data_IF_923774816924
#
_entry.id   IF_923774816924
#
_cell.length_a   1.000
_cell.length_b   1.000
_cell.length_c   1.000
_cell.angle_alpha   90.00
_cell.angle_beta   90.00
_cell.angle_gamma   90.00
#
_symmetry.space_group_name_H-M   'P 1'
#
loop_
_entity.id
_entity.type
_entity.pdbx_description
1 polymer ?
#
# COMPACT_ATOMS: atom_id res chain seq x y z
N UNK A 1 5.05 27.12 12.57
CA UNK A 1 5.84 25.42 12.83
C UNK A 1 7.20 25.57 12.75
N UNK A 2 7.76 24.90 13.19
CA UNK A 2 9.05 24.87 13.77
C UNK A 2 10.13 24.49 13.02
N UNK A 3 10.79 25.53 12.69
CA UNK A 3 12.21 25.08 11.49
C UNK A 3 12.72 24.02 11.24
N UNK A 4 12.56 22.86 11.65
CA UNK A 4 13.46 21.76 12.19
C UNK A 4 12.27 20.38 12.14
N UNK A 5 10.99 20.64 11.92
CA UNK A 5 10.43 19.52 12.11
C UNK A 5 10.70 18.33 10.72
N UNK A 6 10.55 16.51 10.92
CA UNK A 6 11.03 15.71 9.93
C UNK A 6 10.05 15.72 9.06
N UNK A 7 10.04 15.78 7.80
CA UNK A 7 8.99 14.99 6.32
C UNK A 7 9.09 13.55 7.03
N UNK A 8 7.83 13.44 6.47
CA UNK A 8 7.29 11.75 6.52
C UNK A 8 7.09 11.75 5.28
N UNK A 9 7.29 10.64 4.45
CA UNK A 9 7.17 10.53 3.05
C UNK A 9 6.79 9.04 3.07
N UNK A 10 5.47 8.42 2.71
CA UNK A 10 5.17 7.50 2.34
C UNK A 10 4.63 6.91 1.06
N UNK A 11 5.75 6.18 0.39
CA UNK A 11 5.78 5.54 -1.02
C UNK A 11 4.52 4.37 -1.42
N UNK A 12 3.78 5.17 -1.68
CA UNK A 12 2.52 3.96 -1.99
C UNK A 12 2.19 3.92 -3.99
N UNK A 13 1.79 2.80 -4.47
CA UNK A 13 2.00 2.15 -5.44
C UNK A 13 0.63 3.34 -6.28
N UNK A 14 -0.11 3.12 -5.52
CA UNK A 14 -1.31 3.92 -6.28
C UNK A 14 -1.61 5.95 -5.72
N UNK A 15 -1.01 5.62 -4.50
CA UNK A 15 -0.94 7.07 -3.40
C UNK A 15 0.62 7.56 -2.94
N UNK A 16 0.94 8.53 -3.26
CA UNK A 16 1.50 8.56 -1.92
C UNK A 16 1.19 9.23 -0.88
N UNK A 17 1.50 9.65 0.13
CA UNK A 17 1.11 10.28 1.59
C UNK A 17 2.42 10.98 1.77
N UNK A 18 2.43 12.42 1.83
CA UNK A 18 3.73 12.87 2.58
C UNK A 18 3.09 14.49 3.66
N UNK A 19 3.51 14.75 4.82
CA UNK A 19 3.18 15.58 5.44
C UNK A 19 4.93 15.79 6.84
N UNK A 20 4.37 16.65 7.36
CA UNK A 20 5.04 16.49 8.87
C UNK A 20 4.92 15.65 9.60
N UNK A 21 6.48 15.36 10.88
CA UNK A 21 5.82 14.54 12.09
C UNK A 21 4.73 15.12 12.61
N UNK A 22 4.33 16.81 12.82
CA UNK A 22 3.26 16.82 14.09
C UNK A 22 1.95 16.71 13.08
N UNK A 23 1.87 15.97 11.59
CA UNK A 23 0.51 16.40 11.15
C UNK A 23 -0.41 15.26 11.79
N UNK A 24 -1.48 15.09 12.04
CA UNK A 24 -2.60 15.01 12.50
C UNK A 24 -2.85 13.71 11.18
N UNK A 25 -3.29 14.37 10.01
CA UNK A 25 -2.86 13.61 8.65
C UNK A 25 -2.76 14.04 7.83
N UNK A 26 -1.80 13.14 6.59
CA UNK A 26 -1.32 13.07 5.36
C UNK A 26 -1.90 13.61 4.41
N UNK A 27 -0.87 14.73 3.56
CA UNK A 27 -1.82 15.15 1.95
C UNK A 27 -1.49 14.17 1.23
N UNK A 28 -2.74 13.44 0.32
CA UNK A 28 -2.22 12.51 -0.33
C UNK A 28 -2.93 12.65 -1.63
N UNK A 29 -1.58 11.92 -2.59
CA UNK A 29 -2.15 12.34 -4.32
C UNK A 29 -1.74 11.21 -4.91
N UNK A 30 -2.40 10.83 -6.33
CA UNK A 30 -2.20 9.66 -7.16
C UNK A 30 -0.46 10.30 -7.05
N UNK A 31 0.15 8.64 -7.02
CA UNK A 31 1.46 8.41 -7.52
C UNK A 31 1.86 8.38 -8.98
N UNK A 32 1.30 8.99 -10.03
CA UNK A 32 1.17 9.08 -11.45
C UNK A 32 2.06 10.41 -11.98
N UNK A 33 2.49 10.32 -12.91
CA UNK A 33 3.41 11.46 -13.92
C UNK A 33 2.66 10.98 -15.26
N UNK A 34 2.18 12.87 -15.59
CA UNK A 34 1.42 12.22 -16.85
C UNK A 34 2.05 13.02 -18.06
N UNK A 35 2.63 12.52 -19.15
CA UNK A 35 3.21 13.43 -20.22
C UNK A 35 2.37 13.35 -21.34
N UNK A 36 2.04 14.79 -21.82
CA UNK A 36 1.36 15.88 -22.71
C UNK A 36 1.23 14.62 -24.34
N UNK A 37 0.46 14.35 -25.08
CA UNK A 37 0.18 13.01 -25.81
C UNK A 37 0.28 14.28 -26.71
N UNK A 38 1.61 14.68 -27.91
CA UNK A 38 1.47 15.23 -29.14
C UNK A 38 1.07 14.40 -30.20
N UNK A 39 0.09 15.76 -30.68
CA UNK A 39 -0.11 15.35 -32.15
C UNK A 39 0.71 15.81 -33.09
N UNK A 40 1.17 14.21 -34.27
CA UNK A 40 2.31 14.55 -34.98
C UNK A 40 2.14 16.31 -35.66
N UNK A 41 1.16 16.94 -35.64
CA UNK A 41 0.94 18.05 -36.44
C UNK A 41 1.71 19.26 -35.29
N UNK A 42 1.70 19.21 -33.90
CA UNK A 42 2.27 20.06 -32.91
C UNK A 42 3.70 19.57 -32.54
N UNK A 43 4.11 18.31 -33.05
CA UNK A 43 5.39 18.08 -32.82
C UNK A 43 6.54 18.30 -33.85
N UNK A 44 5.42 18.89 -34.94
CA UNK A 44 6.55 19.38 -35.88
C UNK A 44 6.77 20.66 -35.86
N UNK A 45 5.01 21.36 -35.42
CA UNK A 45 5.43 23.00 -35.30
C UNK A 45 6.06 23.61 -33.85
N UNK A 46 6.71 22.58 -33.09
CA UNK A 46 7.29 23.01 -31.84
C UNK A 46 8.95 22.98 -31.92
N UNK A 47 9.64 23.62 -32.86
CA UNK A 47 10.88 24.11 -32.74
C UNK A 47 11.01 25.25 -31.90
N UNK A 48 10.13 25.62 -31.41
CA UNK A 48 10.51 26.82 -29.61
C UNK A 48 9.61 26.26 -28.81
N UNK A 49 10.90 26.07 -27.77
CA UNK A 49 10.83 26.23 -26.40
C UNK A 49 9.32 26.26 -25.39
N UNK A 50 8.87 25.44 -25.82
CA UNK A 50 7.49 25.17 -24.57
C UNK A 50 7.81 23.83 -25.01
N UNK A 51 8.52 23.40 -23.45
CA UNK A 51 8.47 21.88 -23.34
C UNK A 51 7.11 21.94 -22.42
N UNK A 52 6.39 21.28 -22.96
CA UNK A 52 4.91 20.69 -22.40
C UNK A 52 5.11 20.48 -21.10
N UNK A 53 5.29 20.87 -19.76
CA UNK A 53 6.02 20.33 -18.74
C UNK A 53 4.84 18.87 -18.51
N UNK A 54 5.84 17.85 -17.57
CA UNK A 54 4.76 16.71 -16.82
C UNK A 54 3.90 17.15 -16.18
N UNK A 55 2.83 16.59 -16.00
CA UNK A 55 2.22 16.60 -14.57
C UNK A 55 2.28 15.72 -13.58
N UNK A 56 2.23 15.52 -12.19
CA UNK A 56 1.69 14.83 -11.40
C UNK A 56 0.36 14.66 -10.64
N UNK A 57 0.08 13.64 -10.15
CA UNK A 57 -1.19 13.37 -9.24
C UNK A 57 -2.15 14.01 -9.96
N UNK A 58 -2.82 14.84 -9.29
CA UNK A 58 -4.50 14.30 -9.55
C UNK A 58 -4.64 15.19 -11.03
N UNK A 59 -3.78 15.61 -10.94
CA UNK A 59 -4.32 17.07 -12.78
C UNK A 59 -3.98 15.60 -13.96
N UNK A 60 -2.94 14.57 -13.81
CA UNK A 60 -3.03 13.85 -14.66
C UNK A 60 -4.43 12.83 -14.80
N UNK A 61 -4.84 12.85 -13.81
CA UNK A 61 -6.35 11.87 -13.33
C UNK A 61 -7.29 12.64 -13.96
N UNK A 62 -7.62 13.79 -13.69
CA UNK A 62 -8.51 15.00 -14.52
C UNK A 62 -8.50 15.34 -16.00
N UNK A 63 -7.60 14.97 -16.13
CA UNK A 63 -7.04 15.78 -17.40
C UNK A 63 -6.72 14.13 -18.56
N UNK A 64 -7.32 12.59 -18.04
CA UNK A 64 -6.26 11.53 -18.24
C UNK A 64 -6.77 11.94 -19.81
N UNK A 65 -7.16 12.34 -20.63
CA UNK A 65 -7.49 12.35 -22.63
C UNK A 65 -6.39 12.85 -23.05
N UNK A 66 -5.40 13.79 -22.12
CA UNK A 66 -4.42 14.91 -22.81
C UNK A 66 -3.09 14.24 -22.70
N UNK A 67 -3.40 13.38 -21.47
CA UNK A 67 -1.95 12.79 -21.07
C UNK A 67 -1.59 11.44 -21.28
N UNK A 68 -0.49 10.86 -21.49
CA UNK A 68 0.15 9.26 -21.33
C UNK A 68 0.61 9.42 -19.86
N UNK A 69 -0.35 8.44 -19.23
CA UNK A 69 -0.16 8.39 -17.76
C UNK A 69 1.01 7.42 -17.59
N UNK A 70 1.93 7.62 -16.76
CA UNK A 70 3.16 6.56 -15.87
C UNK A 70 2.78 6.25 -14.74
N UNK A 71 3.33 4.94 -13.94
CA UNK A 71 3.52 4.76 -12.92
C UNK A 71 4.89 4.61 -12.35
N UNK A 72 5.71 5.44 -11.79
CA UNK A 72 6.64 5.06 -11.28
C UNK A 72 7.08 4.16 -10.33
N UNK A 73 6.44 3.56 -9.38
CA UNK A 73 6.02 2.51 -8.68
C UNK A 73 5.44 1.20 -9.05
N UNK A 74 5.68 0.04 -9.28
CA UNK A 74 5.32 -1.10 -10.13
C UNK A 74 5.45 -1.92 -8.60
N UNK A 75 3.60 -2.70 -7.96
CA UNK A 75 4.00 -3.74 -7.08
C UNK A 75 5.14 -3.44 -5.86
N UNK A 76 4.70 -2.19 -5.45
CA UNK A 76 5.65 -1.51 -3.99
C UNK A 76 7.19 -1.69 -4.57
N UNK A 77 7.92 -1.46 -5.85
CA UNK A 77 9.39 -0.96 -6.41
C UNK A 77 8.93 -0.08 -7.53
N UNK A 78 10.51 0.97 -7.38
CA UNK A 78 10.50 2.21 -8.06
C UNK A 78 11.22 1.54 -9.19
N UNK A 79 10.51 2.00 -10.07
CA UNK A 79 10.78 1.25 -11.59
C UNK A 79 11.08 1.97 -12.65
N UNK A 80 10.81 3.57 -12.30
CA UNK A 80 11.13 4.63 -13.36
C UNK A 80 11.70 5.87 -12.26
N UNK A 81 13.14 5.97 -11.98
CA UNK A 81 13.53 6.93 -10.88
C UNK A 81 13.64 8.41 -11.89
N UNK A 82 13.30 8.54 -12.76
CA UNK A 82 13.27 9.92 -13.44
C UNK A 82 11.67 10.26 -12.89
N UNK A 83 10.78 9.74 -13.24
CA UNK A 83 9.59 10.26 -12.80
C UNK A 83 8.90 10.00 -11.06
N UNK A 84 9.83 8.63 -10.14
CA UNK A 84 9.93 9.36 -8.69
C UNK A 84 10.36 10.69 -8.51
N UNK A 85 11.19 10.60 -8.91
CA UNK A 85 11.90 12.07 -8.72
C UNK A 85 10.59 13.34 -8.94
N UNK A 86 10.55 13.50 -9.78
CA UNK A 86 8.63 14.33 -10.24
C UNK A 86 8.12 14.05 -9.09
N UNK A 87 7.65 12.55 -8.32
CA UNK A 87 6.61 12.24 -7.92
C UNK A 87 6.89 13.50 -6.26
N UNK A 88 8.18 12.82 -5.79
CA UNK A 88 9.05 13.74 -5.07
C UNK A 88 9.19 15.19 -4.54
N UNK A 89 9.36 16.18 -6.12
CA UNK A 89 9.49 17.43 -6.43
C UNK A 89 8.16 17.50 -6.06
N UNK A 90 7.02 17.09 -6.97
CA UNK A 90 5.43 17.90 -6.30
C UNK A 90 5.38 17.63 -4.92
N UNK A 91 5.45 16.64 -4.40
CA UNK A 91 5.36 16.26 -2.60
C UNK A 91 6.04 17.40 -1.89
N UNK A 92 7.29 17.76 -2.12
CA UNK A 92 7.99 18.46 -1.05
C UNK A 92 7.88 20.06 -1.65
N UNK A 93 7.85 20.50 -3.18
CA UNK A 93 8.09 21.63 -3.66
C UNK A 93 6.42 22.42 -2.95
N UNK A 94 5.78 21.71 -4.04
CA UNK A 94 4.33 22.39 -4.23
C UNK A 94 3.16 21.58 -2.93
N UNK A 95 3.12 20.00 -2.66
CA UNK A 95 2.63 19.91 -1.76
C UNK A 95 2.75 20.08 0.02
N UNK A 96 4.12 19.98 0.09
CA UNK A 96 4.58 20.53 1.59
C UNK A 96 5.19 21.93 1.43
N UNK A 97 5.59 23.03 0.21
CA UNK A 97 5.82 24.11 -0.01
C UNK A 97 7.12 24.44 0.29
N UNK A 98 8.13 24.00 0.51
CA UNK A 98 9.01 23.55 1.15
C UNK A 98 10.40 24.29 -0.10
N UNK A 99 10.88 25.14 0.74
CA UNK A 99 12.39 26.02 -0.14
C UNK A 99 13.34 25.33 -0.03
N UNK A 100 14.40 25.50 -1.32
CA UNK A 100 15.57 24.37 -1.09
C UNK A 100 16.44 24.74 0.19
N UNK A 101 16.18 25.89 0.71
CA UNK A 101 16.90 26.54 2.29
C UNK A 101 16.01 25.81 3.63
N UNK A 102 15.00 25.31 3.66
CA UNK A 102 14.23 24.78 4.51
C UNK A 102 14.69 23.55 4.63
N UNK A 103 14.50 22.52 3.12
CA UNK A 103 15.23 21.26 3.25
C UNK A 103 16.64 21.01 4.01
N UNK A 104 17.37 22.15 3.89
CA UNK A 104 18.80 21.53 4.31
C UNK A 104 18.95 21.90 5.83
N UNK A 105 17.88 22.28 5.81
CA UNK A 105 17.86 21.80 7.73
C UNK A 105 16.99 20.67 7.96
N UNK A 106 16.05 19.99 7.47
CA UNK A 106 15.10 18.99 7.63
C UNK A 106 15.80 17.55 7.91
N UNK A 107 15.41 16.64 8.44
CA UNK A 107 15.27 15.60 8.20
C UNK A 107 14.06 14.53 7.14
N UNK A 108 14.28 13.63 6.57
CA UNK A 108 12.89 13.06 6.15
C UNK A 108 13.19 11.30 6.53
N UNK A 109 11.71 11.48 7.00
CA UNK A 109 11.49 9.97 6.60
C UNK A 109 10.60 8.88 5.55
N UNK A 110 10.92 8.31 4.95
CA UNK A 110 10.85 7.49 3.77
C UNK A 110 10.31 6.11 4.13
N UNK A 111 9.39 5.68 3.78
CA UNK A 111 8.71 4.47 3.84
C UNK A 111 9.32 3.38 2.42
N UNK A 112 8.97 2.07 3.14
CA UNK A 112 9.63 1.20 2.18
C UNK A 112 8.87 0.05 1.73
N UNK A 113 8.45 -0.75 0.98
CA UNK A 113 7.94 -2.11 0.83
C UNK A 113 9.06 -3.30 1.63
N UNK A 114 8.09 -4.34 2.23
CA UNK A 114 9.28 -5.23 2.67
C UNK A 114 9.85 -6.22 1.17
N UNK A 115 11.24 -6.59 1.39
CA UNK A 115 11.78 -7.31 0.47
C UNK A 115 12.32 -6.36 -0.58
N UNK A 116 12.21 -4.90 -0.46
CA UNK A 116 12.20 -3.73 -0.90
C UNK A 116 14.42 -3.95 -1.62
N UNK A 117 14.34 -4.11 -2.98
CA UNK A 117 16.11 -4.67 -3.41
C UNK A 117 17.02 -3.58 -2.39
N UNK A 118 18.09 -3.74 -2.02
CA UNK A 118 18.93 -3.04 -1.27
C UNK A 118 19.28 -1.32 -2.59
N UNK A 119 19.92 -1.75 -3.35
CA UNK A 119 19.79 -0.81 -4.27
C UNK A 119 19.28 -0.45 -4.73
N UNK A 120 17.67 -0.15 -4.35
CA UNK A 120 16.48 0.75 -4.73
C UNK A 120 16.71 1.66 -3.14
N UNK A 121 16.85 1.34 -2.15
CA UNK A 121 17.15 1.73 -1.02
C UNK A 121 18.32 2.94 -1.19
N UNK A 122 19.52 2.57 -1.90
CA UNK A 122 20.55 3.13 -1.67
C UNK A 122 20.42 4.30 -2.51
N UNK A 123 19.43 3.90 -3.68
CA UNK A 123 19.35 5.18 -4.71
C UNK A 123 18.32 6.01 -3.84
N UNK A 124 17.15 5.82 -3.18
CA UNK A 124 16.22 6.76 -2.58
C UNK A 124 17.06 7.51 -1.63
N UNK A 125 18.11 6.88 -0.78
CA UNK A 125 19.24 7.79 -0.09
C UNK A 125 19.92 9.14 -0.81
N UNK A 126 20.46 8.56 -2.00
CA UNK A 126 21.30 9.45 -2.66
C UNK A 126 20.48 10.24 -3.38
N UNK A 127 19.61 10.05 -4.08
CA UNK A 127 18.08 11.31 -4.09
C UNK A 127 18.09 12.21 -3.38
N UNK A 128 17.66 11.75 -1.96
CA UNK A 128 17.74 12.58 -1.03
C UNK A 128 18.55 13.59 -0.97
N UNK A 129 19.87 13.16 -0.79
CA UNK A 129 21.01 13.83 -0.52
C UNK A 129 21.67 14.48 -1.78
N UNK A 130 21.75 14.00 -2.87
CA UNK A 130 22.58 15.00 -3.81
C UNK A 130 21.51 15.94 -4.42
N UNK A 131 19.70 15.16 -5.15
CA UNK A 131 19.05 16.01 -5.52
C UNK A 131 18.40 17.11 -5.03
N UNK A 132 17.99 16.28 -3.27
CA UNK A 132 17.14 17.45 -2.61
C UNK A 132 17.61 18.15 -1.44
N UNK A 133 19.04 17.47 -1.21
CA UNK A 133 19.83 18.20 0.01
C UNK A 133 19.28 18.23 1.25
N UNK A 134 18.33 17.29 1.41
CA UNK A 134 18.08 16.78 2.78
C UNK A 134 19.25 16.63 3.55
N UNK A 135 19.07 17.00 5.20
CA UNK A 135 20.28 17.18 6.19
C UNK A 135 20.71 15.61 6.82
N UNK A 136 19.57 15.00 6.88
CA UNK A 136 19.73 13.53 7.49
C UNK A 136 18.25 12.77 6.85
N UNK A 137 18.07 11.29 6.26
CA UNK A 137 17.13 10.45 5.70
C UNK A 137 17.37 9.37 6.95
N UNK A 138 15.79 9.16 6.91
CA UNK A 138 15.57 7.54 7.27
C UNK A 138 14.93 6.90 6.45
N UNK A 139 15.04 5.58 6.47
CA UNK A 139 14.49 4.48 5.72
C UNK A 139 13.77 3.34 6.55
N UNK A 140 12.45 3.34 6.46
CA UNK A 140 11.95 2.51 7.34
C UNK A 140 11.03 1.50 6.42
N UNK A 141 10.59 0.38 7.06
CA UNK A 141 9.59 -0.92 6.34
C UNK A 141 8.11 -0.28 6.92
N UNK A 142 7.34 -0.49 6.05
CA UNK A 142 5.83 -0.05 6.09
C UNK A 142 4.83 -0.70 6.96
N UNK A 143 5.63 -2.13 6.83
CA UNK A 143 4.96 -2.75 8.29
C UNK A 143 4.98 -2.70 9.68
N UNK A 144 6.21 -2.45 9.39
CA UNK A 144 6.57 -1.72 11.34
C UNK A 144 5.80 -0.81 11.72
N UNK A 145 6.12 -0.06 10.86
CA UNK A 145 5.17 1.48 11.11
C UNK A 145 3.99 1.21 11.24
N UNK A 146 3.18 0.43 10.65
CA UNK A 146 1.89 0.02 10.78
C UNK A 146 1.59 -0.22 12.34
N UNK A 147 2.87 -1.42 12.95
CA UNK A 147 2.65 -1.20 14.58
C UNK A 147 2.29 -0.47 15.24
N UNK A 148 3.38 0.18 14.81
CA UNK A 148 3.65 1.39 15.83
C UNK A 148 2.64 2.57 15.37
N UNK A 149 1.79 2.72 14.50
CA UNK A 149 0.70 3.28 14.87
C UNK A 149 -0.71 2.81 15.60
N UNK A 150 -0.04 1.80 16.20
CA UNK A 150 -1.02 0.54 16.91
C UNK A 150 -0.81 1.04 18.20
N UNK A 151 0.87 1.05 18.16
CA UNK A 151 1.31 0.94 19.98
C UNK A 151 2.27 -0.23 19.91
N UNK A 152 2.34 -0.97 19.14
CA UNK A 152 2.84 -2.58 19.06
C UNK A 152 4.06 -2.82 18.67
N UNK A 153 5.13 -3.65 19.29
CA UNK A 153 6.45 -3.81 18.23
C UNK A 153 6.26 -5.43 18.23
N UNK A 154 5.44 -5.93 18.52
CA UNK A 154 5.24 -7.06 18.29
C UNK A 154 4.08 -7.68 17.50
N UNK A 155 3.72 -8.57 16.37
CA UNK A 155 2.75 -9.05 15.64
C UNK A 155 2.64 -9.00 13.91
N UNK A 156 1.34 -9.42 13.42
CA UNK A 156 1.42 -9.87 12.26
C UNK A 156 0.70 -8.71 11.31
N UNK A 157 1.23 -8.14 10.43
CA UNK A 157 1.13 -7.07 9.46
C UNK A 157 0.58 -7.54 7.73
N UNK A 158 -0.98 -7.40 7.67
CA UNK A 158 -1.41 -7.82 6.50
C UNK A 158 -1.65 -6.36 6.07
N UNK A 159 -1.08 -5.78 5.04
CA UNK A 159 -0.85 -5.00 4.25
C UNK A 159 -1.43 -5.08 2.81
N UNK A 160 -2.27 -4.36 2.37
CA UNK A 160 -2.71 -4.66 1.26
C UNK A 160 -3.10 -3.20 0.12
N UNK A 161 -1.97 -2.47 -0.75
CA UNK A 161 -2.10 -1.41 -1.07
C UNK A 161 -3.32 -1.17 -2.44
N UNK A 162 -2.14 -0.68 -2.91
CA UNK A 162 -2.92 -0.77 -4.76
C UNK A 162 -2.19 -2.00 -5.87
N UNK A 163 -1.00 -1.74 -5.80
CA UNK A 163 -0.22 -3.09 -6.76
C UNK A 163 0.27 -4.33 -6.09
N UNK A 164 0.14 -4.28 -4.42
CA UNK A 164 0.51 -5.93 -3.45
C UNK A 164 0.27 -5.65 -2.67
N UNK A 165 -0.02 -7.16 -2.36
CA UNK A 165 -0.21 -7.47 -0.83
C UNK A 165 0.77 -8.25 0.09
N UNK A 166 1.44 -7.57 1.15
CA UNK A 166 2.30 -8.21 1.82
C UNK A 166 1.76 -8.81 3.23
N UNK A 167 3.00 -9.82 3.85
CA UNK A 167 2.05 -10.28 5.07
C UNK A 167 3.30 -10.02 5.95
N UNK A 168 3.95 -9.97 6.92
CA UNK A 168 4.93 -9.35 7.25
C UNK A 168 4.95 -9.77 8.68
N UNK A 169 5.63 -10.37 9.69
CA UNK A 169 5.58 -11.15 10.97
C UNK A 169 6.65 -9.99 11.31
N UNK A 170 6.36 -9.51 12.60
CA UNK A 170 6.94 -8.15 13.29
C UNK A 170 7.61 -8.83 14.66
N UNK A 171 8.29 -8.90 15.29
CA UNK A 171 9.05 -9.43 16.77
C UNK A 171 10.08 -8.07 16.98
N UNK A 172 9.45 -7.21 18.04
CA UNK A 172 10.62 -6.16 18.69
C UNK A 172 10.61 -5.59 18.06
N UNK A 173 9.99 -4.88 16.94
CA UNK A 173 9.73 -3.81 15.69
C UNK A 173 10.84 -4.45 14.94
N UNK A 174 11.56 -5.50 14.84
CA UNK A 174 12.20 -6.21 13.36
C UNK A 174 11.20 -6.86 12.49
N UNK A 175 11.58 -7.19 11.16
CA UNK A 175 10.79 -8.08 10.43
C UNK A 175 11.80 -9.09 10.32
N UNK A 176 10.98 -10.01 10.27
CA UNK A 176 11.35 -11.57 10.06
C UNK A 176 11.48 -11.82 8.49
N UNK A 177 12.21 -11.74 7.57
CA UNK A 177 12.40 -11.33 6.34
C UNK A 177 11.93 -13.08 5.46
N UNK A 178 12.39 -14.20 5.84
CA UNK A 178 12.29 -15.43 5.53
C UNK A 178 10.80 -15.78 5.49
N UNK A 179 10.35 -15.14 6.60
CA UNK A 179 8.69 -15.71 6.92
C UNK A 179 7.70 -14.32 6.57
N UNK A 180 8.38 -13.26 5.55
CA UNK A 180 7.60 -12.41 4.83
C UNK A 180 6.98 -12.97 3.39
N UNK A 181 5.54 -13.37 3.36
CA UNK A 181 4.80 -13.63 1.98
C UNK A 181 4.95 -12.22 1.54
N UNK A 182 4.73 -12.94 -0.36
CA UNK A 182 3.96 -11.47 -0.86
C UNK A 182 2.95 -12.09 -1.88
N UNK A 183 2.23 -11.26 -2.52
CA UNK A 183 0.73 -11.46 -3.47
C UNK A 183 0.77 -10.32 -3.82
N UNK A 184 0.85 -10.77 -5.64
CA UNK A 184 0.92 -9.79 -6.73
C UNK A 184 -0.50 -9.41 -6.96
N UNK A 185 -1.69 -9.47 -6.07
CA UNK A 185 -2.79 -8.94 -6.52
C UNK A 185 -3.44 -8.13 -5.12
N UNK A 186 -3.57 -7.23 -5.70
CA UNK A 186 -4.41 -6.04 -4.85
C UNK A 186 -5.37 -5.30 -5.08
N UNK A 187 -5.36 -3.68 -4.93
CA UNK A 187 -6.50 -2.71 -5.41
C UNK A 187 -6.55 -2.35 -6.89
N UNK A 188 -5.73 -2.31 -7.66
CA UNK A 188 -5.66 -2.55 -9.47
C UNK A 188 -5.79 -3.99 -9.90
N UNK A 189 -5.57 -4.79 -9.05
CA UNK A 189 -6.32 -6.77 -9.86
C UNK A 189 -7.29 -6.40 -9.53
N UNK A 190 -8.22 -5.73 -8.09
CA UNK A 190 -9.48 -6.00 -8.15
C UNK A 190 -10.26 -4.91 -9.12
N UNK A 191 -9.36 -4.22 -9.50
CA UNK A 191 -10.60 -2.47 -10.74
C UNK A 191 -10.63 -3.34 -11.66
N UNK A 192 -9.61 -4.09 -12.27
CA UNK A 192 -9.32 -4.65 -13.58
C UNK A 192 -10.34 -5.93 -13.34
N UNK A 193 -10.28 -6.69 -12.12
CA UNK A 193 -11.41 -7.94 -12.14
C UNK A 193 -12.71 -7.20 -12.44
N UNK A 194 -12.96 -6.02 -11.76
CA UNK A 194 -14.56 -5.40 -11.72
C UNK A 194 -15.08 -5.15 -13.03
N UNK A 195 -13.91 -4.52 -14.14
CA UNK A 195 -14.38 -3.85 -15.14
C UNK A 195 -14.47 -5.08 -15.98
N UNK A 196 -13.83 -6.36 -15.74
CA UNK A 196 -14.03 -7.74 -16.87
C UNK A 196 -15.12 -7.79 -16.43
N UNK A 197 -15.62 -8.22 -15.49
CA UNK A 197 -17.39 -9.15 -14.94
C UNK A 197 -18.03 -7.96 -15.06
N UNK A 198 -18.10 -6.73 -15.44
CA UNK A 198 -18.87 -5.87 -16.09
C UNK A 198 -19.30 -5.83 -17.38
N UNK A 199 -17.57 -5.72 -17.82
CA UNK A 199 -17.82 -6.22 -19.16
C UNK A 199 -18.72 -7.42 -19.74
N UNK A 200 -18.43 -8.59 -19.24
CA UNK A 200 -19.24 -9.93 -19.06
C UNK A 200 -20.82 -10.12 -18.93
N UNK A 201 -21.43 -8.71 -18.37
CA UNK A 201 -22.74 -8.84 -18.00
C UNK A 201 -22.81 -7.35 -19.17
N UNK A 202 -21.99 -7.07 -20.36
CA UNK A 202 -22.38 -6.29 -21.37
C UNK A 202 -22.33 -4.62 -21.17
N UNK A 203 -22.08 -4.46 -19.99
CA UNK A 203 -21.59 -2.64 -19.84
C UNK A 203 -20.11 -2.46 -20.52
N UNK A 204 -20.46 -1.35 -20.92
CA UNK A 204 -18.87 -0.81 -21.77
C UNK A 204 -18.44 0.11 -20.80
N UNK A 205 -17.80 -0.72 -20.09
CA UNK A 205 -16.96 -0.10 -19.19
C UNK A 205 -15.23 -0.48 -19.46
N UNK A 206 -14.22 -0.40 -20.30
CA UNK A 206 -12.92 -1.03 -20.75
C UNK A 206 -12.28 0.05 -20.97
N UNK A 207 -12.69 1.48 -21.24
CA UNK A 207 -12.15 2.65 -21.84
C UNK A 207 -11.08 2.89 -20.33
N UNK A 208 -9.81 3.46 -21.06
CA UNK A 208 -8.80 4.24 -20.39
C UNK A 208 -9.42 5.13 -19.24
N UNK A 209 -10.24 6.07 -20.30
CA UNK A 209 -11.41 7.44 -19.01
C UNK A 209 -12.32 6.33 -17.99
N UNK A 210 -12.54 5.49 -17.88
CA UNK A 210 -13.24 4.91 -17.07
C UNK A 210 -13.21 3.87 -16.03
N UNK A 211 -11.65 3.93 -16.12
CA UNK A 211 -10.74 3.34 -14.98
C UNK A 211 -10.81 3.42 -14.07
N UNK A 212 -10.71 5.19 -13.04
CA UNK A 212 -10.69 6.10 -11.86
C UNK A 212 -12.28 6.04 -11.78
N UNK A 213 -13.34 5.80 -12.19
CA UNK A 213 -14.56 5.72 -12.11
C UNK A 213 -14.69 4.37 -11.69
N UNK A 214 -14.56 3.87 -11.88
CA UNK A 214 -14.62 2.21 -11.76
C UNK A 214 -13.83 1.40 -10.02
N UNK A 215 -12.95 2.68 -10.15
CA UNK A 215 -11.83 2.35 -9.30
C UNK A 215 -13.06 2.67 -7.87
N UNK A 216 -13.38 4.11 -8.07
CA UNK A 216 -14.52 5.04 -6.83
C UNK A 216 -15.67 4.09 -6.84
N UNK A 217 -15.98 3.50 -7.71
CA UNK A 217 -17.54 2.64 -7.73
C UNK A 217 -17.29 1.06 -6.96
N UNK A 218 -15.75 0.26 -7.12
CA UNK A 218 -15.28 -0.56 -6.06
C UNK A 218 -14.99 -0.02 -5.32
N UNK A 219 -14.49 1.13 -4.48
CA UNK A 219 -14.01 1.87 -3.03
C UNK A 219 -15.52 1.72 -2.12
N UNK A 220 -16.90 2.27 -2.84
CA UNK A 220 -18.25 2.97 -2.39
C UNK A 220 -18.79 1.29 -2.14
N UNK A 221 -19.05 0.47 -3.22
CA UNK A 221 -19.65 -0.72 -3.37
C UNK A 221 -19.42 -2.27 -3.00
N UNK A 222 -18.01 -2.06 -3.41
CA UNK A 222 -17.91 -3.69 -3.03
C UNK A 222 -17.46 -4.10 -1.64
N UNK A 223 -17.86 -5.41 -1.66
CA UNK A 223 -17.72 -5.94 0.19
C UNK A 223 -16.67 -7.44 -0.18
N UNK A 224 -16.44 -7.92 0.83
CA UNK A 224 -15.86 -8.94 1.18
C UNK A 224 -17.46 -10.11 1.79
N UNK A 225 -17.08 -11.19 1.32
CA UNK A 225 -17.99 -12.25 1.25
C UNK A 225 -17.68 -13.29 2.11
N UNK A 226 -18.01 -13.05 3.46
CA UNK A 226 -17.92 -14.28 4.48
C UNK A 226 -17.85 -15.67 3.82
N UNK A 227 -19.18 -15.95 2.87
CA UNK A 227 -19.24 -17.45 2.63
C UNK A 227 -19.65 -17.09 1.25
N UNK A 228 -18.60 -17.06 0.04
CA UNK A 228 -18.76 -17.41 -1.01
C UNK A 228 -19.95 -17.77 -1.69
N UNK A 229 -19.94 -18.77 -1.43
CA UNK A 229 -21.20 -20.25 -1.63
C UNK A 229 -22.33 -19.48 -2.03
N UNK A 230 -22.82 -19.09 -0.32
CA UNK A 230 -24.04 -18.63 0.11
C UNK A 230 -24.35 -17.06 -0.69
N UNK A 231 -23.29 -16.32 -0.70
CA UNK A 231 -23.64 -14.77 -1.56
C UNK A 231 -23.82 -15.14 -2.55
N UNK A 232 -22.92 -16.37 -3.67
CA UNK A 232 -23.60 -16.57 -4.73
C UNK A 232 -25.03 -17.05 -4.69
N UNK A 233 -26.07 -17.94 -3.66
CA UNK A 233 -27.27 -18.16 -4.06
C UNK A 233 -28.03 -17.40 -4.12
N UNK A 234 -27.72 -16.47 -2.74
CA UNK A 234 -28.35 -14.93 -2.37
C UNK A 234 -28.18 -14.26 -3.51
N UNK A 235 -27.66 -14.25 -4.10
CA UNK A 235 -27.04 -12.89 -5.22
C UNK A 235 -28.31 -13.79 -6.63
N UNK A 236 -28.69 -15.60 -6.41
CA UNK A 236 -29.34 -15.65 -7.71
C UNK A 236 -30.62 -15.83 -6.99
N UNK A 237 -31.23 -15.50 -5.99
CA UNK A 237 -32.62 -16.14 -5.33
C UNK A 237 -33.10 -14.75 -5.46
N UNK A 238 -32.37 -13.56 -5.11
CA UNK A 238 -32.74 -12.43 -4.71
C UNK A 238 -32.04 -11.24 -5.03
N UNK A 239 -32.53 -9.79 -4.86
CA UNK A 239 -31.93 -9.06 -5.04
C UNK A 239 -31.16 -8.02 -4.48
N UNK A 240 -31.21 -8.89 -3.25
CA UNK A 240 -30.74 -8.34 -1.54
C UNK A 240 -28.96 -8.32 -2.08
N UNK A 241 -28.36 -7.96 -2.86
CA UNK A 241 -27.15 -7.98 -3.60
C UNK A 241 -26.83 -6.74 -4.54
N UNK A 242 -28.02 -6.28 -5.03
CA UNK A 242 -27.87 -5.41 -6.03
C UNK A 242 -27.89 -3.84 -5.86
N UNK A 243 -27.05 -3.29 -6.26
CA UNK A 243 -26.97 -1.83 -5.86
C UNK A 243 -26.74 -0.91 -7.65
N UNK A 244 -27.32 -0.16 -7.37
CA UNK A 244 -27.94 0.95 -8.30
C UNK A 244 -26.48 2.01 -7.79
N UNK A 245 -25.42 2.00 -9.48
CA UNK A 245 -24.36 2.97 -9.12
C UNK A 245 -24.37 4.26 -10.44
N UNK A 246 -24.36 5.44 -10.08
CA UNK A 246 -24.16 6.10 -11.40
C UNK A 246 -22.57 6.62 -11.69
N UNK A 247 -22.20 6.76 -12.67
CA UNK A 247 -20.88 7.20 -12.94
C UNK A 247 -21.01 8.41 -13.24
N UNK A 248 -19.66 9.30 -13.13
CA UNK A 248 -19.61 10.63 -13.49
C UNK A 248 -20.19 11.52 -14.47
N UNK A 249 -20.47 10.45 -15.65
CA UNK A 249 -21.16 10.68 -17.14
C UNK A 249 -22.44 10.57 -17.19
N UNK A 250 -23.20 9.75 -16.09
CA UNK A 250 -24.76 9.57 -15.96
C UNK A 250 -25.18 8.34 -16.13
N UNK A 251 -24.39 7.41 -17.13
CA UNK A 251 -24.36 6.13 -17.32
C UNK A 251 -24.89 5.39 -15.74
N UNK A 252 -25.76 4.43 -15.35
CA UNK A 252 -26.19 3.45 -14.42
C UNK A 252 -25.96 2.30 -14.95
N UNK A 253 -25.19 1.88 -13.38
CA UNK A 253 -24.68 0.26 -13.97
C UNK A 253 -25.38 -0.19 -12.57
N UNK A 254 -25.94 -1.18 -12.57
CA UNK A 254 -26.57 -1.80 -11.65
C UNK A 254 -25.82 -3.32 -11.57
N UNK A 255 -24.87 -3.26 -10.52
CA UNK A 255 -24.01 -3.98 -9.66
C UNK A 255 -24.57 -5.18 -8.77
N UNK A 256 -24.33 -6.67 -8.85
CA UNK A 256 -24.96 -7.38 -8.18
C UNK A 256 -23.95 -8.06 -7.43
N UNK A 257 -24.00 -9.53 -8.06
CA UNK A 257 -22.43 -10.31 -7.33
C UNK A 257 -20.69 -10.31 -7.88
N UNK A 258 -20.92 -8.78 -8.70
CA UNK A 258 -19.92 -8.30 -8.95
C UNK A 258 -19.11 -7.44 -7.73
N UNK A 259 -19.72 -7.15 -7.09
CA UNK A 259 -19.95 -6.47 -5.64
C UNK A 259 -18.50 -7.01 -4.95
N UNK A 260 -18.88 -8.50 -4.60
CA UNK A 260 -18.18 -9.07 -3.90
C UNK A 260 -17.46 -10.41 -4.52
N UNK A 261 -17.16 -10.77 -5.94
CA UNK A 261 -16.91 -11.30 -6.53
C UNK A 261 -15.49 -11.05 -7.00
N UNK A 262 -15.43 -9.73 -6.95
CA UNK A 262 -14.49 -8.47 -7.39
C UNK A 262 -13.27 -8.83 -6.47
N UNK A 263 -13.54 -8.11 -5.46
CA UNK A 263 -12.41 -8.43 -4.16
C UNK A 263 -11.81 -10.12 -4.25
N UNK A 264 -12.95 -10.87 -4.25
CA UNK A 264 -12.88 -12.66 -3.57
C UNK A 264 -11.33 -12.84 -4.58
N UNK A 265 -10.68 -12.34 -5.63
CA UNK A 265 -9.39 -12.81 -6.18
C UNK A 265 -8.59 -12.53 -5.06
N UNK A 266 -8.59 -12.17 -4.22
CA UNK A 266 -7.92 -11.38 -3.21
C UNK A 266 -7.75 -13.22 -2.14
N UNK A 267 -8.84 -13.36 -1.62
CA UNK A 267 -8.61 -14.95 -0.91
C UNK A 267 -8.55 -15.98 -2.23
N UNK A 268 -8.80 -16.04 -3.23
CA UNK A 268 -8.70 -17.00 -4.49
C UNK A 268 -8.14 -16.77 -5.69
N UNK A 269 -6.63 -16.19 -5.89
CA UNK A 269 -6.19 -15.96 -6.84
C UNK A 269 -6.45 -16.66 -8.29
N UNK A 270 -6.59 -18.45 -8.45
CA UNK A 270 -6.89 -18.95 -9.30
C UNK A 270 -8.15 -17.87 -10.19
N UNK A 271 -9.22 -17.63 -9.53
CA UNK A 271 -10.25 -16.46 -10.57
C UNK A 271 -9.43 -15.55 -11.39
N UNK A 272 -8.03 -15.28 -11.55
CA UNK A 272 -7.49 -14.55 -12.44
C UNK A 272 -6.73 -15.26 -13.22
N UNK A 273 -6.29 -16.36 -12.66
CA UNK A 273 -5.05 -17.01 -13.76
C UNK A 273 -4.02 -17.11 -12.43
N UNK A 274 -3.97 -16.60 -11.18
CA UNK A 274 -2.65 -16.48 -10.59
C UNK A 274 -2.32 -17.66 -9.78
N UNK A 275 -0.79 -18.91 -10.28
CA UNK A 275 -1.15 -19.78 -9.89
C UNK A 275 -0.15 -19.26 -7.96
N UNK A 276 -1.51 -18.68 -7.10
CA UNK A 276 -0.96 -18.57 -5.66
C UNK A 276 -1.82 -19.02 -4.88
N UNK A 277 -1.38 -19.21 -3.78
CA UNK A 277 -2.72 -19.27 -2.40
C UNK A 277 -3.20 -17.72 -2.05
N UNK A 278 -4.34 -17.76 -1.79
CA UNK A 278 -4.89 -16.22 -0.73
C UNK A 278 -4.34 -15.50 -0.29
N UNK A 279 -4.68 -14.74 0.42
CA UNK A 279 -4.26 -13.59 1.62
C UNK A 279 -4.58 -14.69 2.63
N UNK A 280 -5.80 -15.00 3.22
CA UNK A 280 -6.39 -15.96 4.58
C UNK A 280 -4.82 -16.97 4.94
N UNK A 281 -4.69 -17.98 3.57
CA UNK A 281 -3.40 -18.99 3.81
C UNK A 281 -1.82 -18.61 3.86
N UNK A 282 -1.90 -17.19 3.14
CA UNK A 282 -0.24 -16.96 3.45
C UNK A 282 -0.20 -16.23 4.94
N UNK A 283 -1.55 -15.88 5.36
CA UNK A 283 -1.18 -15.21 6.82
C UNK A 283 -0.73 -16.75 7.17
N UNK A 284 -1.36 -17.46 7.50
CA UNK A 284 -1.50 -19.11 8.05
C UNK A 284 -0.15 -19.43 7.63
N UNK A 285 0.20 -19.59 6.82
CA UNK A 285 1.57 -20.25 6.51
C UNK A 285 2.92 -19.03 6.80
N UNK A 286 2.83 -18.13 6.99
CA UNK A 286 3.69 -16.83 7.46
C UNK A 286 3.70 -17.17 8.92
N UNK A 287 3.00 -17.60 9.71
CA UNK A 287 2.45 -17.69 10.68
C UNK A 287 3.03 -19.04 11.53
N UNK A 288 3.15 -20.01 10.63
CA UNK A 288 3.86 -21.24 10.86
C UNK A 288 5.42 -21.43 10.39
N UNK A 289 5.65 -20.29 9.73
CA UNK A 289 7.07 -20.33 9.48
C UNK A 289 7.92 -19.47 10.41
N UNK A 290 7.06 -18.55 11.34
CA UNK A 290 7.82 -18.39 12.81
C UNK A 290 7.91 -19.26 13.42
N UNK A 291 9.08 -19.09 14.58
CA UNK A 291 8.69 -19.59 15.76
C UNK A 291 8.02 -19.92 16.47
N UNK A 292 8.01 -21.50 16.86
CA UNK A 292 6.82 -21.87 17.84
C UNK A 292 6.25 -20.99 18.92
N UNK A 293 7.44 -20.60 19.83
CA UNK A 293 6.76 -19.84 20.71
C UNK A 293 6.43 -18.38 20.05
N UNK A 294 6.36 -17.40 19.49
CA UNK A 294 5.78 -16.60 18.63
C UNK A 294 4.71 -16.88 17.95
N UNK A 295 4.32 -17.73 17.55
CA UNK A 295 3.34 -17.76 16.53
C UNK A 295 1.72 -17.69 17.41
N UNK A 296 1.11 -17.46 18.41
CA UNK A 296 0.53 -17.43 19.38
C UNK A 296 0.45 -15.72 20.00
N UNK A 297 1.05 -15.37 19.72
CA UNK A 297 1.42 -13.78 19.74
C UNK A 297 1.27 -13.40 18.00
N UNK A 298 1.93 -14.05 17.16
CA UNK A 298 1.36 -13.56 15.74
C UNK A 298 -0.65 -13.72 15.63
N UNK A 299 -1.03 -14.60 15.97
CA UNK A 299 -2.68 -14.74 15.76
C UNK A 299 -2.89 -13.87 16.76
N UNK A 300 -2.81 -13.43 17.96
CA UNK A 300 -3.77 -12.68 18.73
C UNK A 300 -3.33 -11.34 18.37
N UNK A 301 -2.48 -10.75 17.56
CA UNK A 301 -2.10 -9.57 16.71
C UNK A 301 -1.89 -9.23 15.55
N UNK A 302 -2.89 -9.50 14.94
CA UNK A 302 -3.08 -9.39 13.44
C UNK A 302 -3.28 -8.02 13.53
N UNK A 303 -2.45 -7.38 12.51
CA UNK A 303 -2.83 -5.72 12.16
C UNK A 303 -3.45 -5.91 10.88
N UNK A 304 -4.45 -5.08 9.69
CA UNK A 304 -4.54 -5.05 8.86
C UNK A 304 -4.49 -3.39 8.49
N UNK A 305 -3.80 -3.84 7.38
CA UNK A 305 -3.39 -2.14 6.55
C UNK A 305 -3.62 -1.77 5.01
N UNK A 306 -3.36 -0.65 4.66
CA UNK A 306 -3.46 -0.24 3.18
C UNK A 306 -5.31 -0.36 2.70
N UNK A 307 -5.41 0.18 2.08
CA UNK A 307 -6.63 0.86 1.35
C UNK A 307 -7.61 -0.93 0.82
N UNK A 308 -7.09 -1.71 0.45
CA UNK A 308 -7.96 -2.77 -0.48
C UNK A 308 -7.88 -3.75 0.71
N UNK A 309 -7.91 -3.41 2.18
CA UNK A 309 -8.23 -3.64 3.15
C UNK A 309 -9.07 -3.43 3.65
N UNK A 310 -9.59 -2.34 3.48
CA UNK A 310 -11.05 -1.70 3.56
C UNK A 310 -12.47 -1.96 2.99
N UNK A 311 -12.74 -3.21 2.07
CA UNK A 311 -13.61 -3.54 2.05
C UNK A 311 -14.13 -4.16 3.14
N UNK A 312 -15.95 -3.98 3.45
CA UNK A 312 -16.30 -4.76 4.25
C UNK A 312 -16.83 -5.77 4.45
N UNK A 313 -16.39 -6.33 5.95
CA UNK A 313 -16.09 -8.25 5.84
C UNK A 313 -15.29 -8.66 5.70
N UNK A 314 -13.65 -7.79 5.43
CA UNK A 314 -12.72 -8.34 4.96
C UNK A 314 -11.56 -8.91 6.30
N UNK A 315 -11.74 -8.51 7.56
CA UNK A 315 -11.21 -8.88 8.70
C UNK A 315 -12.11 -10.44 9.11
N UNK A 316 -13.49 -10.10 9.43
CA UNK A 316 -14.36 -11.23 9.56
C UNK A 316 -13.81 -12.56 9.17
N UNK A 317 -14.05 -12.25 7.51
CA UNK A 317 -13.32 -13.51 6.23
C UNK A 317 -12.35 -13.97 6.70
N UNK A 318 -11.02 -13.10 6.81
CA UNK A 318 -10.02 -13.06 7.41
C UNK A 318 -10.04 -14.03 8.90
N UNK A 319 -10.46 -13.88 9.39
CA UNK A 319 -10.50 -14.45 11.05
C UNK A 319 -11.76 -15.81 11.01
N UNK A 320 -12.35 -15.98 10.54
CA UNK A 320 -12.76 -17.63 9.69
C UNK A 320 -11.90 -18.05 9.54
N UNK A 321 -11.47 -17.74 8.19
CA UNK A 321 -10.90 -18.40 6.96
C UNK A 321 -9.40 -19.14 8.10
N UNK A 322 -9.37 -18.77 8.55
CA UNK A 322 -7.79 -18.70 9.50
C UNK A 322 -8.07 -19.86 10.47
N UNK A 323 -9.19 -19.73 11.75
CA UNK A 323 -9.95 -20.74 12.11
C UNK A 323 -10.23 -21.82 11.49
N UNK A 324 -10.63 -21.98 10.11
CA UNK A 324 -10.80 -23.27 9.37
C UNK A 324 -9.61 -23.66 9.22
N UNK A 325 -8.52 -23.04 8.97
CA UNK A 325 -7.15 -23.95 8.23
C UNK A 325 -6.64 -23.90 9.11
N UNK A 326 -6.57 -23.64 10.67
CA UNK A 326 -6.10 -23.80 11.72
C UNK A 326 -6.32 -25.44 12.56
N UNK A 327 -8.17 -25.33 11.92
CA UNK A 327 -9.15 -26.83 12.56
C UNK A 327 -8.71 -27.60 11.38
N UNK A 328 -8.36 -27.41 10.41
CA UNK A 328 -8.37 -28.56 9.30
C UNK A 328 -6.88 -28.76 9.23
N UNK A 329 -5.77 -28.14 9.71
CA UNK A 329 -4.06 -28.39 8.95
C UNK A 329 -3.89 -28.71 10.42
N UNK A 330 -3.85 -27.83 12.11
CA UNK A 330 -3.10 -28.52 12.65
C UNK A 330 -3.91 -29.34 13.91
N UNK A 331 -5.44 -28.89 13.96
CA UNK A 331 -6.49 -29.77 14.97
C UNK A 331 -6.41 -31.24 14.02
N UNK A 332 -6.83 -31.41 12.57
CA UNK A 332 -6.65 -32.25 11.41
C UNK A 332 -8.36 -33.00 12.00
N UNK A 333 -9.40 -31.86 12.52
CA UNK A 333 -10.24 -32.10 12.38
C UNK A 333 -10.86 -33.25 14.02
N UNK A 334 -10.30 -32.67 14.97
CA UNK A 334 -10.06 -33.97 15.90
C UNK A 334 -11.43 -33.13 17.11
N UNK A 335 -12.48 -33.66 17.12
CA UNK A 335 -13.72 -32.99 18.19
C UNK A 335 -13.31 -32.85 19.34
N UNK A 336 -12.59 -34.02 19.81
CA UNK A 336 -11.58 -33.50 21.44
C UNK A 336 -10.68 -32.10 21.64
N UNK A 337 -10.35 -31.21 20.50
CA UNK A 337 -9.86 -30.26 20.68
C UNK A 337 -10.81 -28.74 20.58
N UNK A 338 -10.31 -28.31 21.51
CA UNK A 338 -10.97 -26.94 21.89
C UNK A 338 -10.92 -25.55 20.82
N UNK A 339 -11.71 -25.92 19.33
CA UNK A 339 -11.56 -25.08 18.39
C UNK A 339 -11.86 -23.72 19.18
N UNK A 340 -13.28 -23.24 20.25
CA UNK A 340 -12.88 -21.98 20.53
C UNK A 340 -12.11 -21.10 21.34
N UNK A 341 -11.27 -22.34 21.85
CA UNK A 341 -10.01 -21.43 22.57
C UNK A 341 -9.11 -20.81 22.04
N UNK A 342 -8.89 -21.31 20.25
CA UNK A 342 -7.77 -20.97 19.64
C UNK A 342 -8.71 -19.91 18.88
N UNK A 343 -10.47 -20.00 18.27
CA UNK A 343 -10.74 -18.98 17.45
C UNK A 343 -11.04 -17.66 19.03
N UNK A 344 -10.93 -17.70 20.23
CA UNK A 344 -10.94 -16.51 21.14
C UNK A 344 -10.10 -15.93 21.11
N UNK A 345 -8.61 -16.57 20.80
CA UNK A 345 -7.31 -15.62 20.38
C UNK A 345 -6.90 -15.05 19.41
N UNK A 346 -7.68 -15.79 18.03
CA UNK A 346 -7.40 -14.78 17.06
C UNK A 346 -8.11 -13.68 17.18
N UNK A 347 -7.29 -12.25 16.67
CA UNK A 347 -7.73 -10.96 17.08
C UNK A 347 -6.89 -10.41 15.60
N UNK A 348 -7.64 -10.20 14.54
CA UNK A 348 -7.99 -9.06 13.65
C UNK A 348 -8.46 -7.60 13.94
N UNK A 349 -7.37 -6.76 14.27
CA UNK A 349 -7.47 -5.17 14.20
C UNK A 349 -7.42 -4.67 12.83
N UNK A 350 -8.46 -3.95 13.11
CA UNK A 350 -9.21 -3.15 12.04
C UNK A 350 -9.03 -1.50 12.22
N UNK A 351 -8.26 -1.45 12.46
CA UNK A 351 -8.39 0.60 12.63
C UNK A 351 -9.04 1.13 11.50
N UNK A 352 -9.71 2.25 12.10
CA UNK A 352 -10.74 2.87 11.03
C UNK A 352 -10.25 3.62 9.86
N UNK A 353 -8.64 4.02 9.94
CA UNK A 353 -8.08 4.85 9.15
C UNK A 353 -6.76 4.43 8.88
N UNK A 354 -7.07 2.69 8.41
CA UNK A 354 -5.73 1.77 8.22
C UNK A 354 -5.17 2.00 6.93
N UNK A 355 -5.39 2.80 6.01
CA UNK A 355 -5.57 3.07 5.01
C UNK A 355 -4.36 4.05 5.13
N UNK A 356 -4.09 4.74 6.32
CA UNK A 356 -2.93 6.04 6.76
C UNK A 356 -1.95 5.65 7.71
N UNK A 357 -2.15 4.08 8.28
CA UNK A 357 -0.97 3.82 9.59
C UNK A 357 -0.28 3.77 9.28
N UNK A 358 0.51 3.40 7.92
CA UNK A 358 2.12 3.72 7.72
C UNK A 358 2.53 4.99 7.98
N UNK A 359 1.81 6.15 7.14
CA UNK A 359 2.14 7.44 7.67
C UNK A 359 2.15 7.64 8.72
N UNK A 360 0.91 7.45 9.90
CA UNK A 360 1.00 7.75 10.69
C UNK A 360 1.73 6.93 12.03
N UNK A 361 2.41 6.23 11.65
CA UNK A 361 3.37 4.91 12.47
C UNK A 361 5.20 6.18 12.27
N UNK A 362 4.79 6.45 10.49
CA UNK A 362 6.07 6.84 10.35
C UNK A 362 6.05 8.33 11.10
N UNK A 363 5.19 8.95 11.22
CA UNK A 363 4.96 10.34 11.86
C UNK A 363 5.32 10.58 13.69
N UNK A 364 4.81 9.24 14.17
CA UNK A 364 5.41 8.63 15.82
C UNK A 364 6.65 8.26 15.21
N UNK A 365 7.06 7.76 14.59
CA UNK A 365 8.65 7.67 14.85
C UNK A 365 9.08 8.78 14.85
N UNK A 366 9.76 9.08 13.73
CA UNK A 366 9.76 10.71 13.33
C UNK A 366 9.73 11.65 14.19
N UNK A 367 8.70 11.82 15.06
CA UNK A 367 9.28 13.07 15.76
C UNK A 367 9.47 12.50 16.94
N UNK A 368 9.72 11.14 17.66
CA UNK A 368 10.51 10.48 18.52
C UNK A 368 12.14 10.39 18.15
N UNK A 369 12.24 10.81 16.86
CA UNK A 369 13.89 10.71 16.71
C UNK A 369 14.25 11.95 15.95
N UNK A 370 13.47 12.72 16.34
CA UNK A 370 13.72 14.20 15.69
C UNK A 370 14.72 14.96 16.88
N UNK A 371 14.88 14.94 17.80
CA UNK A 371 16.06 15.58 18.59
C UNK A 371 17.15 15.00 18.81
N UNK A 372 17.40 13.59 18.22
CA UNK A 372 18.48 12.58 18.50
C UNK A 372 18.92 12.34 16.90
N UNK A 373 20.39 13.01 16.15
CA UNK A 373 20.74 13.00 14.94
C UNK A 373 21.29 11.33 14.83
N UNK A 374 21.67 10.45 16.13
CA UNK A 374 21.88 9.40 15.90
C UNK A 374 21.29 8.29 14.69
N UNK A 375 19.91 8.58 15.36
CA UNK A 375 19.04 7.40 14.18
C UNK A 375 19.21 7.71 12.78
N UNK A 376 19.61 9.22 12.34
CA UNK A 376 19.36 9.43 11.11
C UNK A 376 20.55 9.13 10.47
N UNK A 377 20.59 8.73 9.16
CA UNK A 377 21.82 9.08 8.34
C UNK A 377 21.86 10.34 8.04
N UNK A 378 23.07 11.10 8.47
CA UNK A 378 23.35 12.25 8.19
C UNK A 378 24.21 12.69 6.80
N UNK A 379 23.91 13.60 6.36
CA UNK A 379 24.51 13.83 4.81
C UNK A 379 25.97 14.38 5.01
N UNK A 380 26.83 14.89 6.40
CA UNK A 380 27.62 14.35 6.79
C UNK A 380 28.30 13.06 6.63
N UNK A 381 27.57 11.72 7.36
CA UNK A 381 27.76 10.63 7.48
C UNK A 381 28.06 9.84 5.67
N UNK A 382 27.38 10.18 4.83
CA UNK A 382 26.54 9.83 3.81
C UNK A 382 28.21 10.49 3.38
N UNK A 383 28.90 11.53 3.08
CA UNK A 383 29.83 12.19 2.30
C UNK A 383 31.14 11.75 2.96
N UNK A 384 31.21 11.18 4.09
CA UNK A 384 32.60 10.44 4.99
C UNK A 384 32.52 8.86 4.86
N UNK A 385 31.53 8.83 4.86
CA UNK A 385 31.59 6.87 4.85
C UNK A 385 31.42 6.30 3.61
N UNK A 386 30.35 6.94 2.62
CA UNK A 386 29.66 6.68 1.36
C UNK A 386 28.73 5.73 1.81
N UNK A 387 27.98 5.27 0.73
CA UNK A 387 26.55 5.09 1.24
C UNK A 387 26.08 3.98 1.43
N UNK A 388 27.84 2.84 1.39
CA UNK A 388 27.44 1.55 2.09
C UNK A 388 27.46 1.56 3.57
N UNK A 389 28.60 1.92 4.09
CA UNK A 389 28.56 2.34 5.51
C UNK A 389 27.51 3.51 6.26
N UNK A 390 26.92 4.49 5.83
CA UNK A 390 25.86 5.14 6.20
C UNK A 390 24.35 3.76 6.52
N UNK A 391 23.84 3.18 5.36
CA UNK A 391 23.15 2.84 5.35
C UNK A 391 22.62 1.69 6.21
N UNK A 392 24.10 0.88 7.04
CA UNK A 392 23.99 0.21 8.03
C UNK A 392 22.69 0.25 9.19
N UNK A 393 22.48 2.05 9.56
CA UNK A 393 21.82 2.18 9.99
C UNK A 393 20.32 1.88 9.90
N UNK A 394 19.98 1.99 8.79
CA UNK A 394 18.97 1.62 8.45
C UNK A 394 18.58 -0.05 8.03
N UNK A 395 19.73 -0.36 8.58
CA UNK A 395 19.86 -2.17 7.97
C UNK A 395 19.52 -2.88 9.47
N UNK A 396 19.70 -1.90 10.66
CA UNK A 396 19.07 -2.36 11.90
C UNK A 396 17.97 -3.05 12.40
N UNK A 397 16.84 -2.79 11.40
CA UNK A 397 15.41 -2.82 11.37
C UNK A 397 15.56 -4.55 11.03
N UNK A 398 16.35 -5.24 10.46
CA UNK A 398 16.19 -6.95 9.55
C UNK A 398 17.27 -7.31 10.57
N UNK A 399 16.55 -8.46 11.06
CA UNK A 399 17.18 -9.59 11.72
C UNK A 399 17.43 -10.55 11.01
N UNK A 400 18.36 -11.39 10.64
CA UNK A 400 18.88 -11.99 9.26
C UNK A 400 18.55 -13.26 10.02
#
# INVERSE_FOLDING_TARGET
MSSNEPVVLDNGTGYVKCGFASSESPIVFPSCVGRPVLRVEEALASNSSNEKRSVVGQECIDNRQNYEISYPIKNGIVTSWPDMILVWEHAIYEKLGLTKEEIGNRMILLTEAPQNPRKNREKMVEIMFEHFGFKGVFVHVQAVLTLYAQGLLTGLVLDSGDGVSHVVPVIDGFTKRQATKRLDIAGRTVTERLIELLGRRGYAVGRTSDVDSIREMKESVCFVAEERKRWLRLARETTACAELYELPDGRRIKVESERFMAPEIMFEPSLVGVESVGVSELVFECVQECDMDSRMTMYENIVLSGGSTTFPGFGERLKKDLVDLYTDRILKGDPNRDVGKFANRVNVETPVDRKYSVFVGGSVLANIMKDNDTFWVTKREYEELGIEKAMKKCEGTFHE
#
